data_IF_831503703534
#
_entry.id   IF_831503703534
#
_cell.length_a   1.000
_cell.length_b   1.000
_cell.length_c   1.000
_cell.angle_alpha   90.00
_cell.angle_beta   90.00
_cell.angle_gamma   90.00
#
_symmetry.space_group_name_H-M   'P 1'
#
loop_
_entity.id
_entity.type
_entity.pdbx_description
1 polymer ?
#
# COMPACT_ATOMS: atom_id res chain seq x y z
N UNK A 1 9.52 -6.89 31.15
CA UNK A 1 8.37 -7.50 30.74
C UNK A 1 8.06 -6.82 29.75
N UNK A 2 7.84 -7.68 28.26
CA UNK A 2 7.43 -7.04 27.09
C UNK A 2 5.90 -6.73 27.35
N UNK A 3 5.35 -5.68 27.54
CA UNK A 3 4.00 -5.90 27.09
C UNK A 3 3.40 -5.53 25.57
N UNK A 4 2.83 -7.09 25.54
CA UNK A 4 2.48 -7.34 24.19
C UNK A 4 0.50 -7.09 24.19
N UNK A 5 1.31 -5.27 24.09
CA UNK A 5 -0.90 -4.51 23.97
C UNK A 5 -1.52 -5.19 22.87
N UNK A 6 -2.41 -5.76 22.34
CA UNK A 6 -3.41 -5.95 21.70
C UNK A 6 -3.34 -5.47 20.27
N UNK A 7 -3.81 -6.59 19.68
CA UNK A 7 -4.13 -6.43 18.34
C UNK A 7 -3.37 -5.45 17.03
N UNK A 8 -1.97 -5.98 16.36
CA UNK A 8 -1.21 -5.51 15.26
C UNK A 8 -2.05 -5.62 13.88
N UNK A 9 -3.21 -5.12 13.55
CA UNK A 9 -4.12 -4.98 12.34
C UNK A 9 -3.80 -3.21 12.15
N UNK A 10 -3.55 -2.34 12.87
CA UNK A 10 -4.35 -1.57 13.06
C UNK A 10 -2.98 -0.40 13.06
N UNK A 11 -1.66 -0.63 12.96
CA UNK A 11 -0.33 -0.29 12.59
C UNK A 11 0.39 -0.20 11.31
N UNK A 12 -0.55 -0.78 10.56
CA UNK A 12 -0.14 -1.23 9.13
C UNK A 12 -0.97 -0.02 8.09
N UNK A 13 -1.94 0.60 8.65
CA UNK A 13 -3.06 1.37 8.04
C UNK A 13 -2.45 2.93 8.39
N UNK A 14 -2.01 3.57 9.41
CA UNK A 14 -2.51 4.39 10.22
C UNK A 14 -1.35 4.99 10.67
N UNK A 15 -0.08 4.49 10.39
CA UNK A 15 1.31 5.45 10.65
C UNK A 15 1.92 6.26 9.66
N UNK A 16 1.83 7.41 10.01
CA UNK A 16 2.47 8.57 8.82
C UNK A 16 3.18 7.66 7.61
N UNK A 17 4.14 6.77 8.00
CA UNK A 17 4.78 6.24 6.75
C UNK A 17 3.85 5.52 5.73
N UNK A 18 3.04 4.54 6.48
CA UNK A 18 1.84 3.82 5.20
C UNK A 18 1.17 5.29 4.62
N UNK A 19 0.54 5.83 5.22
CA UNK A 19 -0.14 7.21 4.37
C UNK A 19 0.72 7.91 3.11
N UNK A 20 2.03 8.00 3.72
CA UNK A 20 2.99 8.32 2.47
C UNK A 20 3.09 7.80 1.30
N UNK A 21 2.66 6.35 1.67
CA UNK A 21 3.28 5.23 0.44
C UNK A 21 1.58 5.36 -0.21
N UNK A 22 0.56 4.78 0.05
CA UNK A 22 -0.51 5.08 -0.23
C UNK A 22 -0.51 6.54 -1.14
N UNK A 23 -0.76 7.94 -0.56
CA UNK A 23 -0.35 9.31 -1.19
C UNK A 23 -0.11 8.77 -2.88
N UNK A 24 0.75 8.14 -2.62
CA UNK A 24 1.39 7.83 -4.08
C UNK A 24 0.40 7.60 -4.92
N UNK A 25 -0.35 6.33 -4.85
CA UNK A 25 -1.26 6.08 -5.72
C UNK A 25 -2.61 6.70 -5.70
N UNK A 26 -2.75 7.30 -4.70
CA UNK A 26 -4.19 8.55 -4.59
C UNK A 26 -3.55 9.28 -5.53
N UNK A 27 -3.00 9.94 -5.45
CA UNK A 27 -2.41 10.91 -6.26
C UNK A 27 -2.70 10.74 -8.09
N UNK A 28 -2.85 9.31 -8.18
CA UNK A 28 -3.41 9.15 -9.88
C UNK A 28 -4.65 8.73 -9.84
N UNK A 29 -5.43 9.47 -8.51
CA UNK A 29 -6.72 9.41 -8.91
C UNK A 29 -7.13 11.30 -8.50
N UNK A 30 -8.38 11.48 -9.26
CA UNK A 30 -8.74 12.93 -9.17
C UNK A 30 -9.51 12.53 -8.30
N UNK A 31 -9.83 11.78 -7.50
CA UNK A 31 -10.94 11.38 -6.53
C UNK A 31 -10.23 11.91 -4.49
N UNK A 32 -10.97 12.65 -3.85
CA UNK A 32 -10.92 13.18 -2.84
C UNK A 32 -11.30 12.09 -1.68
N UNK A 33 -9.84 11.45 -1.29
CA UNK A 33 -9.89 9.85 -0.23
C UNK A 33 -9.44 10.16 1.11
N UNK A 34 -10.30 9.86 1.63
CA UNK A 34 -9.73 10.40 3.49
C UNK A 34 -9.69 8.34 3.69
N UNK A 35 -8.64 8.87 4.16
CA UNK A 35 -8.24 7.09 4.85
C UNK A 35 -9.38 6.56 5.68
N UNK A 36 -9.86 5.33 5.43
CA UNK A 36 -10.53 4.59 6.52
C UNK A 36 -10.46 4.17 7.78
N UNK A 37 -11.04 3.97 9.14
CA UNK A 37 -10.60 3.55 10.40
C UNK A 37 -10.13 2.09 10.19
N UNK A 38 -10.34 1.41 9.36
CA UNK A 38 -10.28 0.11 9.07
C UNK A 38 -9.94 -0.61 7.71
N UNK A 39 -8.76 -1.27 7.98
CA UNK A 39 -8.40 -1.93 6.71
C UNK A 39 -9.17 -2.84 5.66
N UNK A 40 -10.30 -3.18 6.21
CA UNK A 40 -11.83 -4.02 5.51
C UNK A 40 -12.68 -2.93 4.77
N UNK A 41 -12.92 -1.38 5.37
CA UNK A 41 -13.66 -0.36 4.92
C UNK A 41 -12.53 -0.12 3.59
N UNK A 42 -11.39 0.32 4.44
CA UNK A 42 -9.96 0.67 2.99
C UNK A 42 -10.46 -0.39 2.01
N UNK A 43 -10.36 -1.80 1.92
CA UNK A 43 -10.40 -2.24 1.03
C UNK A 43 -11.90 -2.40 0.18
N UNK A 44 -12.63 -2.38 0.51
CA UNK A 44 -14.15 -2.18 0.22
C UNK A 44 -14.27 -0.99 -0.59
N UNK A 45 -13.47 0.13 0.02
CA UNK A 45 -13.93 1.36 -0.32
C UNK A 45 -13.14 1.30 -2.02
N UNK A 46 -11.76 0.54 -2.17
CA UNK A 46 -10.53 0.65 -3.17
C UNK A 46 -11.23 0.38 -4.10
N UNK A 47 -11.84 -0.89 -3.99
CA UNK A 47 -12.65 -1.81 -4.82
C UNK A 47 -13.38 -1.44 -5.79
N UNK A 48 -14.38 -0.50 -5.14
CA UNK A 48 -15.15 0.06 -5.54
C UNK A 48 -14.91 1.49 -6.08
N UNK A 49 -14.65 2.25 -5.60
CA UNK A 49 -13.55 3.45 -6.78
C UNK A 49 -12.68 3.39 -7.94
N UNK A 50 -12.00 2.00 -8.10
CA UNK A 50 -11.28 1.58 -9.16
C UNK A 50 -12.05 1.41 -10.64
N UNK A 51 -12.51 2.62 -11.24
CA UNK A 51 -13.27 3.16 -12.35
C UNK A 51 -13.84 2.17 -13.48
N UNK A 52 -12.91 2.42 -14.79
CA UNK A 52 -13.08 1.26 -15.59
C UNK A 52 -12.69 0.10 -15.41
N UNK A 53 -12.93 -1.32 -16.21
CA UNK A 53 -12.54 -2.73 -15.71
C UNK A 53 -11.15 -2.82 -16.22
N UNK A 54 -10.56 -1.91 -16.95
CA UNK A 54 -9.12 -1.96 -16.90
C UNK A 54 -8.11 -1.42 -16.12
N UNK A 55 -9.39 -0.09 -15.45
CA UNK A 55 -8.65 0.71 -14.06
C UNK A 55 -8.70 -0.60 -13.05
N UNK A 56 -9.48 -1.40 -13.15
CA UNK A 56 -9.79 -1.79 -11.96
C UNK A 56 -8.67 -3.37 -11.77
N UNK A 57 -8.35 -3.62 -13.14
CA UNK A 57 -7.59 -4.85 -12.89
C UNK A 57 -6.08 -4.35 -12.06
N UNK A 58 -5.31 -3.19 -12.63
CA UNK A 58 -4.46 -2.86 -11.67
C UNK A 58 -4.59 -2.17 -10.62
N UNK A 59 -5.77 -1.77 -10.18
CA UNK A 59 -6.40 -0.98 -9.16
C UNK A 59 -6.04 -1.87 -8.02
N UNK A 60 -6.63 -3.26 -8.33
CA UNK A 60 -6.45 -4.41 -7.31
C UNK A 60 -5.17 -5.06 -6.45
N UNK A 61 -3.98 -4.32 -7.18
CA UNK A 61 -2.84 -4.85 -7.47
C UNK A 61 -2.40 -3.99 -6.14
N UNK A 62 -2.66 -2.29 -6.32
CA UNK A 62 -2.17 -1.34 -5.54
C UNK A 62 -2.43 -1.83 -3.50
N UNK A 63 -3.10 -2.02 -3.11
CA UNK A 63 -2.88 -2.57 -1.88
C UNK A 63 -2.36 -3.57 -1.90
N UNK A 64 -1.96 -4.94 -2.18
CA UNK A 64 -0.78 -5.96 -1.69
C UNK A 64 0.51 -4.96 -1.72
N UNK A 65 0.61 -4.41 -3.05
CA UNK A 65 2.09 -3.46 -3.00
C UNK A 65 2.68 -2.91 -2.03
N UNK A 66 1.34 -2.30 -1.22
CA UNK A 66 1.31 -1.09 -0.06
C UNK A 66 1.77 -2.50 1.04
N UNK A 67 0.92 -3.23 1.14
CA UNK A 67 0.90 -4.43 2.26
C UNK A 67 2.57 -4.61 2.22
N UNK A 68 3.00 -5.21 1.15
CA UNK A 68 4.13 -6.46 1.09
C UNK A 68 5.24 -5.28 0.79
N UNK A 69 4.87 -3.86 0.49
CA UNK A 69 6.42 -3.20 1.13
C UNK A 69 6.73 -2.98 2.48
N UNK A 70 5.21 -2.62 3.13
CA UNK A 70 5.33 -2.04 4.47
C UNK A 70 5.75 -3.54 5.15
N UNK A 71 5.24 -4.45 5.61
CA UNK A 71 5.22 -5.35 5.79
C UNK A 71 7.04 -5.99 6.04
N UNK A 72 7.51 -5.76 4.31
CA UNK A 72 8.97 -5.98 4.47
C UNK A 72 9.81 -4.74 5.43
N UNK A 73 9.65 -3.90 5.24
CA UNK A 73 10.19 -2.52 5.61
C UNK A 73 9.90 -2.85 7.32
N UNK A 74 9.07 -3.04 7.57
CA UNK A 74 8.70 -3.43 9.03
C UNK A 74 9.66 -4.47 9.55
N UNK A 75 9.83 -5.52 8.96
CA UNK A 75 10.77 -6.98 9.36
C UNK A 75 12.10 -6.62 9.30
N UNK A 76 12.32 -6.14 8.33
CA UNK A 76 13.76 -5.21 8.39
C UNK A 76 14.34 -4.45 9.33
N UNK A 77 13.79 -3.21 9.95
CA UNK A 77 13.63 -2.54 10.96
C UNK A 77 14.01 -4.13 11.86
N UNK A 78 13.14 -4.46 12.70
CA UNK A 78 12.72 -5.46 13.77
C UNK A 78 13.63 -6.41 13.79
N UNK A 79 13.91 -7.61 12.90
CA UNK A 79 15.11 -8.12 12.68
C UNK A 79 15.96 -8.33 12.10
N UNK A 80 16.48 -7.21 10.81
CA UNK A 80 17.55 -6.85 10.84
C UNK A 80 18.38 -5.93 10.98
N UNK A 81 17.71 -4.56 11.88
CA UNK A 81 18.28 -3.48 12.10
C UNK A 81 18.86 -2.74 10.75
N UNK A 82 17.97 -3.06 9.57
CA UNK A 82 18.35 -1.85 8.34
C UNK A 82 16.52 -0.94 8.39
N UNK A 83 17.06 -0.05 8.28
CA UNK A 83 15.90 1.20 8.14
C UNK A 83 16.06 1.84 6.84
N UNK A 84 14.85 1.75 5.99
CA UNK A 84 15.30 2.54 4.49
C UNK A 84 14.64 3.97 4.70
N UNK A 85 14.99 5.18 4.06
CA UNK A 85 14.27 5.85 3.63
C UNK A 85 13.08 5.91 3.09
N UNK A 86 12.11 6.71 3.66
CA UNK A 86 10.35 6.75 2.72
C UNK A 86 10.69 6.94 1.43
N UNK A 87 11.57 7.21 0.93
CA UNK A 87 11.99 7.81 -0.68
C UNK A 87 12.01 6.26 -0.96
N UNK A 88 12.88 5.25 -0.89
CA UNK A 88 13.34 3.83 -0.72
C UNK A 88 12.48 3.41 -0.79
N UNK A 89 11.40 3.27 -0.18
CA UNK A 89 10.18 2.24 0.62
C UNK A 89 9.16 2.83 -0.87
N UNK A 90 9.06 4.25 -1.04
CA UNK A 90 8.09 4.55 -2.04
C UNK A 90 8.96 4.02 -3.66
N UNK A 91 10.12 4.17 -3.99
CA UNK A 91 10.18 3.27 -5.06
C UNK A 91 10.37 1.92 -5.31
N UNK A 92 10.40 1.15 -3.83
CA UNK A 92 10.41 -0.18 -4.12
C UNK A 92 9.06 -0.57 -4.10
N UNK A 93 7.79 -0.16 -3.38
CA UNK A 93 6.44 -0.01 -3.66
C UNK A 93 5.77 -0.10 -4.93
N UNK A 94 6.47 1.20 -5.84
CA UNK A 94 6.11 1.56 -7.17
C UNK A 94 6.90 0.14 -8.18
N UNK A 95 8.08 -0.33 -7.96
CA UNK A 95 8.81 -1.11 -8.58
C UNK A 95 7.93 -2.37 -8.21
N UNK A 96 7.51 -2.88 -7.31
CA UNK A 96 6.66 -4.11 -7.02
C UNK A 96 5.33 -3.91 -7.35
N UNK A 97 4.71 -2.85 -7.79
CA UNK A 97 3.47 -2.52 -8.70
C UNK A 97 3.13 -2.76 -10.14
N UNK A 98 4.36 -2.07 -10.94
CA UNK A 98 5.01 -2.44 -12.09
C UNK A 98 4.95 -3.72 -12.49
N UNK A 99 6.05 -4.28 -11.72
CA UNK A 99 6.34 -6.26 -11.68
C UNK A 99 4.96 -6.80 -11.70
N UNK A 100 3.83 -6.65 -10.84
CA UNK A 100 2.86 -7.29 -10.43
C UNK A 100 1.66 -6.75 -12.03
N UNK A 101 1.83 -5.44 -12.53
CA UNK A 101 1.21 -5.43 -13.61
C UNK A 101 1.59 -5.72 -15.05
N UNK A 102 3.05 -5.71 -15.02
CA UNK A 102 3.86 -7.16 -16.19
C UNK A 102 3.71 -8.39 -15.63
N UNK A 103 3.02 -8.92 -14.85
CA UNK A 103 2.95 -10.18 -14.86
C UNK A 103 1.61 -10.28 -14.97
N UNK A 104 0.79 -9.62 -14.91
CA UNK A 104 -0.48 -9.92 -15.18
C UNK A 104 -0.76 -9.25 -16.87
N UNK A 105 -0.33 -9.02 -17.45
CA UNK A 105 -0.05 -8.07 -18.62
C UNK A 105 -1.44 -6.95 -18.71
N UNK A 106 -1.09 -6.07 -17.63
CA UNK A 106 -1.49 -5.40 -17.80
C UNK A 106 -1.18 -3.71 -17.95
N UNK A 107 -1.49 -3.02 -18.96
CA UNK A 107 -1.23 -1.25 -19.28
C UNK A 107 -1.53 -0.58 -18.43
N UNK A 108 -0.56 -0.42 -17.64
CA UNK A 108 -1.11 0.99 -17.20
C UNK A 108 -1.33 2.21 -17.76
N UNK A 109 -2.32 2.67 -18.01
CA UNK A 109 -2.70 3.57 -18.84
C UNK A 109 -2.21 5.36 -17.78
N UNK A 110 -1.43 5.96 -17.79
CA UNK A 110 -1.07 6.76 -17.63
C UNK A 110 -2.41 8.25 -17.23
#
# INVERSE_FOLDING_TARGET
MRERSRDQPTLLLHCNFTTQIWAIFLSLTKTNWTMPEHTADLLSCWIRIGGSKSQKAWWRIIPHCIWWTVWKERNSRNFEDRSNSIQKVRWDCIACFYFWCKEKGLEVIE
#
